data_IF_929811140914
#
_entry.id   IF_929811140914
#
_cell.length_a   1.000
_cell.length_b   1.000
_cell.length_c   1.000
_cell.angle_alpha   90.00
_cell.angle_beta   90.00
_cell.angle_gamma   90.00
#
_symmetry.space_group_name_H-M   'P 1'
#
loop_
_entity.id
_entity.type
_entity.pdbx_description
1 polymer ?
#
# COMPACT_ATOMS: atom_id res chain seq x y z
N UNK A 1 19.30 9.27 -3.15
CA UNK A 1 18.55 8.32 -2.61
C UNK A 1 18.82 6.82 -2.27
N UNK A 2 17.78 6.15 -1.47
CA UNK A 2 17.99 4.72 -1.47
C UNK A 2 16.87 4.40 -2.35
N UNK A 3 17.65 3.56 -3.54
CA UNK A 3 16.37 3.03 -4.80
C UNK A 3 15.91 1.55 -3.94
N UNK A 4 15.06 2.05 -3.16
CA UNK A 4 14.10 0.66 -3.15
C UNK A 4 13.80 -0.18 -3.54
N UNK A 5 13.23 0.36 -4.92
CA UNK A 5 12.32 -0.67 -6.25
C UNK A 5 11.03 -0.07 -6.32
N UNK A 6 10.18 0.30 -5.55
CA UNK A 6 9.15 1.19 -5.48
C UNK A 6 9.26 2.53 -6.14
N UNK A 7 10.41 3.28 -4.86
CA UNK A 7 10.22 4.94 -5.06
C UNK A 7 11.93 5.31 -5.17
N UNK A 8 11.83 6.50 -5.90
CA UNK A 8 13.10 7.58 -5.45
C UNK A 8 13.09 8.60 -6.26
N UNK A 9 13.69 9.75 -5.97
CA UNK A 9 13.83 10.84 -6.72
C UNK A 9 14.68 10.86 -7.89
N UNK A 10 13.99 10.48 -8.99
CA UNK A 10 14.85 10.47 -10.15
C UNK A 10 15.17 11.74 -10.61
N UNK A 11 16.26 11.72 -11.18
CA UNK A 11 17.06 13.49 -11.84
C UNK A 11 16.90 13.44 -12.57
N UNK A 12 17.12 14.85 -13.63
CA UNK A 12 17.35 14.63 -15.18
C UNK A 12 17.73 13.80 -16.33
N UNK A 13 17.59 12.65 -16.66
CA UNK A 13 18.51 11.78 -17.22
C UNK A 13 17.98 9.96 -16.69
N UNK A 14 17.70 10.35 -15.19
CA UNK A 14 17.19 8.75 -14.37
C UNK A 14 16.29 8.29 -14.70
N UNK A 15 15.98 7.00 -14.65
CA UNK A 15 14.91 6.00 -14.76
C UNK A 15 13.74 6.68 -13.71
N UNK A 16 12.91 6.89 -14.09
CA UNK A 16 11.39 7.66 -13.07
C UNK A 16 11.22 6.44 -12.26
N UNK A 17 10.96 6.19 -11.61
CA UNK A 17 10.75 5.48 -10.03
C UNK A 17 9.04 5.10 -10.67
N UNK A 18 8.63 3.99 -10.01
CA UNK A 18 6.92 3.46 -10.31
C UNK A 18 6.33 4.29 -10.04
N UNK A 19 6.75 4.63 -8.47
CA UNK A 19 5.38 5.51 -7.62
C UNK A 19 5.67 7.33 -8.16
N UNK A 20 7.29 7.79 -8.66
CA UNK A 20 7.28 8.43 -8.62
C UNK A 20 6.39 9.90 -9.65
N UNK A 21 5.13 9.33 -10.82
CA UNK A 21 4.09 10.03 -11.15
C UNK A 21 3.37 10.81 -9.88
N UNK A 22 2.88 9.36 -9.23
CA UNK A 22 1.54 9.78 -8.27
C UNK A 22 2.14 10.29 -7.35
N UNK A 23 3.71 10.39 -6.77
CA UNK A 23 3.93 11.01 -5.54
C UNK A 23 4.26 12.48 -6.05
N UNK A 24 4.46 13.05 -6.97
CA UNK A 24 4.72 14.42 -7.84
C UNK A 24 2.84 14.63 -7.73
N UNK A 25 1.99 13.94 -8.27
CA UNK A 25 0.64 14.58 -8.28
C UNK A 25 0.20 14.63 -7.14
N UNK A 26 0.60 14.11 -5.99
CA UNK A 26 0.02 13.86 -4.55
C UNK A 26 0.94 15.40 -3.50
N UNK A 27 2.01 15.73 -4.72
CA UNK A 27 2.88 16.86 -3.92
C UNK A 27 1.98 17.94 -4.76
N UNK A 28 1.97 17.71 -5.89
CA UNK A 28 0.87 18.89 -6.06
C UNK A 28 -0.03 19.19 -6.10
N UNK A 29 -1.05 18.27 -5.07
CA UNK A 29 -2.14 18.48 -4.58
C UNK A 29 -2.20 19.37 -2.98
N UNK A 30 -1.11 19.02 -2.25
CA UNK A 30 -0.55 19.87 -1.20
C UNK A 30 -0.50 19.19 -0.29
N UNK A 31 0.33 17.55 -0.51
CA UNK A 31 0.31 16.37 0.38
C UNK A 31 2.20 16.77 0.09
N UNK A 32 2.33 16.54 1.46
CA UNK A 32 3.98 16.19 1.90
C UNK A 32 4.52 14.79 1.98
N UNK A 33 5.81 14.34 1.52
CA UNK A 33 6.54 13.35 2.03
C UNK A 33 6.53 13.05 3.41
N UNK A 34 6.77 11.97 3.71
CA UNK A 34 6.22 11.56 5.58
C UNK A 34 7.57 11.38 5.93
N UNK A 35 8.12 12.41 6.96
CA UNK A 35 9.70 12.51 7.28
C UNK A 35 9.37 11.50 8.34
N UNK A 36 10.60 10.75 8.57
CA UNK A 36 10.77 9.56 9.79
C UNK A 36 10.28 10.69 11.33
N UNK A 37 9.80 10.05 11.94
CA UNK A 37 9.12 10.22 13.56
C UNK A 37 7.38 11.02 12.98
N UNK A 38 6.96 11.27 11.72
CA UNK A 38 5.87 11.84 11.65
C UNK A 38 4.98 10.60 11.63
N UNK A 39 3.56 11.34 12.09
CA UNK A 39 2.60 10.48 11.84
C UNK A 39 2.39 10.05 10.25
N UNK A 40 1.25 9.06 10.23
CA UNK A 40 1.12 9.03 8.34
C UNK A 40 0.06 9.74 8.29
N UNK A 41 -0.04 10.38 7.40
CA UNK A 41 -1.57 11.54 6.89
C UNK A 41 -2.03 10.77 5.89
N UNK A 42 -3.70 11.15 6.06
CA UNK A 42 -4.44 10.08 5.12
C UNK A 42 -4.17 10.82 3.62
N UNK A 43 -4.40 10.55 2.78
CA UNK A 43 -4.53 10.92 1.54
C UNK A 43 -5.87 10.39 0.58
N UNK A 44 -6.90 11.76 0.63
CA UNK A 44 -8.20 12.00 0.58
C UNK A 44 -8.95 10.49 1.40
N UNK A 45 -8.33 11.01 2.74
CA UNK A 45 -9.43 10.13 3.49
C UNK A 45 -9.22 8.44 3.56
N UNK A 46 -8.14 8.43 3.35
CA UNK A 46 -7.48 6.92 3.57
C UNK A 46 -5.93 6.60 4.08
N UNK A 47 -5.73 6.24 4.64
CA UNK A 47 -4.77 5.85 5.07
C UNK A 47 -3.90 4.41 3.73
N UNK A 48 -2.57 4.64 2.99
CA UNK A 48 -1.94 3.66 2.74
C UNK A 48 -0.55 3.14 2.88
N UNK A 49 -0.84 1.80 3.41
CA UNK A 49 0.63 0.99 3.70
C UNK A 49 0.92 0.37 2.68
N UNK A 50 2.45 -0.07 2.19
CA UNK A 50 2.81 -0.98 1.58
C UNK A 50 3.21 -2.25 2.46
N UNK A 51 2.78 -3.38 2.32
CA UNK A 51 2.88 -5.29 2.45
C UNK A 51 3.53 -5.72 1.73
N UNK A 52 4.70 -5.83 2.37
CA UNK A 52 6.40 -6.48 2.26
C UNK A 52 5.90 -7.95 1.64
N UNK A 53 5.12 -8.55 1.67
CA UNK A 53 4.83 -9.82 1.17
C UNK A 53 3.54 -10.11 0.98
N UNK A 54 3.67 -11.49 0.28
CA UNK A 54 2.03 -12.62 0.27
C UNK A 54 2.26 -13.31 1.41
N UNK A 55 1.27 -13.92 1.80
CA UNK A 55 0.59 -14.84 2.69
C UNK A 55 0.07 -15.99 2.00
N UNK A 56 -0.17 -17.36 2.18
CA UNK A 56 -0.80 -18.66 1.65
C UNK A 56 -2.08 -18.56 1.01
N UNK A 57 -2.75 -17.07 1.07
CA UNK A 57 -4.59 -17.28 0.74
C UNK A 57 -4.00 -16.69 -0.63
N UNK A 58 -3.03 -15.73 -1.09
CA UNK A 58 -2.58 -15.39 -2.00
C UNK A 58 -2.14 -15.93 -3.18
N UNK A 59 -2.90 -15.52 -4.36
CA UNK A 59 -2.00 -16.25 -6.01
C UNK A 59 -1.08 -16.19 -5.78
N UNK A 60 -0.24 -17.28 -5.82
CA UNK A 60 1.23 -17.33 -6.39
C UNK A 60 1.18 -18.06 -5.00
N UNK A 61 0.64 -17.98 -3.77
CA UNK A 61 1.84 -18.52 -2.16
C UNK A 61 2.25 -18.07 -1.68
N UNK A 62 2.46 -17.92 -0.43
CA UNK A 62 3.50 -17.33 0.85
C UNK A 62 4.99 -17.04 -0.14
N UNK A 63 5.25 -15.90 0.23
CA UNK A 63 6.07 -15.49 -0.06
C UNK A 63 6.60 -14.14 0.35
N UNK A 64 7.79 -13.92 0.25
CA UNK A 64 8.65 -12.24 0.96
C UNK A 64 9.21 -11.24 -0.38
N UNK A 65 8.00 -10.20 -0.66
CA UNK A 65 8.93 -9.35 -1.74
C UNK A 65 10.04 -8.57 -1.84
N UNK A 66 10.54 -8.50 -0.40
CA UNK A 66 12.08 -8.02 -0.60
C UNK A 66 13.22 -8.74 -0.75
N UNK A 67 14.14 -8.66 -1.68
CA UNK A 67 15.48 -9.68 -1.87
C UNK A 67 16.07 -8.43 -1.67
N UNK A 68 17.10 -8.97 -0.78
CA UNK A 68 18.23 -7.84 -0.48
C UNK A 68 18.35 -6.61 -0.18
N UNK A 69 17.05 -6.43 0.27
CA UNK A 69 16.53 -4.55 0.43
C UNK A 69 16.33 -4.24 -0.10
N UNK A 70 15.65 -4.83 -1.42
CA UNK A 70 14.97 -4.09 -2.76
C UNK A 70 13.57 -4.64 -3.13
N UNK A 71 12.71 -4.43 -3.23
CA UNK A 71 11.09 -4.91 -3.37
C UNK A 71 11.33 -5.01 -5.37
N UNK A 72 11.64 -6.55 -5.16
CA UNK A 72 12.85 -7.25 -6.26
C UNK A 72 10.86 -8.36 -6.71
N UNK A 73 10.34 -9.14 -5.55
CA UNK A 73 9.82 -10.02 -5.96
C UNK A 73 7.93 -9.51 -6.01
N UNK A 74 7.93 -8.27 -6.11
CA UNK A 74 6.11 -7.31 -6.29
C UNK A 74 6.20 -6.99 -5.15
N UNK A 75 5.04 -6.19 -5.45
CA UNK A 75 4.52 -5.49 -4.18
C UNK A 75 2.93 -5.48 -3.57
N UNK A 76 2.67 -5.00 -2.77
CA UNK A 76 0.89 -4.75 -2.26
C UNK A 76 1.30 -3.72 -1.30
N UNK A 77 -0.46 -3.37 -1.56
CA UNK A 77 -0.83 -2.01 -0.86
C UNK A 77 -1.92 -2.44 0.12
N UNK A 78 -2.05 -1.96 0.67
CA UNK A 78 -3.69 -1.28 1.78
C UNK A 78 -4.07 -0.66 1.91
N UNK A 79 -5.20 -0.30 1.86
CA UNK A 79 -5.89 1.34 1.77
C UNK A 79 -7.28 1.00 2.66
N UNK A 80 -7.36 1.95 3.83
CA UNK A 80 -7.72 2.13 5.16
C UNK A 80 -8.51 3.16 5.31
N UNK A 81 -9.48 3.41 5.51
CA UNK A 81 -10.42 4.72 5.98
C UNK A 81 -9.62 5.23 6.73
N UNK A 82 -9.28 6.48 7.21
CA UNK A 82 -8.85 7.26 8.01
C UNK A 82 -9.75 7.66 9.65
N UNK A 83 -10.91 7.64 9.30
CA UNK A 83 -12.18 7.19 9.96
C UNK A 83 -13.03 6.56 9.62
N UNK A 84 -13.46 5.45 10.17
CA UNK A 84 -14.59 4.08 9.76
C UNK A 84 -15.58 4.67 9.70
N UNK A 85 -16.42 4.82 8.93
CA UNK A 85 -18.13 4.90 9.01
C UNK A 85 -18.12 6.78 8.31
N UNK A 86 -16.63 7.42 8.77
CA UNK A 86 -17.09 9.07 8.13
C UNK A 86 -16.21 8.49 6.75
N UNK A 87 -14.76 8.49 6.33
CA UNK A 87 -14.11 7.88 5.41
C UNK A 87 -13.85 7.41 4.52
N UNK A 88 -15.51 6.43 4.93
CA UNK A 88 -15.15 5.38 4.21
C UNK A 88 -15.82 3.69 5.33
N UNK A 89 -16.05 2.79 4.70
CA UNK A 89 -15.92 1.61 5.55
C UNK A 89 -15.37 0.20 4.81
N UNK A 90 -14.98 0.13 3.54
CA UNK A 90 -14.06 -0.30 3.17
C UNK A 90 -13.15 -0.65 3.42
N UNK A 91 -12.37 -1.43 3.54
CA UNK A 91 -10.83 -1.33 3.08
C UNK A 91 -10.46 -2.64 1.72
N UNK A 92 -9.34 -2.24 0.84
CA UNK A 92 -8.98 -2.58 -0.16
C UNK A 92 -7.53 -2.88 0.11
N UNK A 93 -6.98 -3.94 -0.67
CA UNK A 93 -5.63 -4.54 -0.80
C UNK A 93 -5.65 -4.90 -2.14
N UNK A 94 -4.28 -4.29 -2.70
CA UNK A 94 -3.95 -4.82 -4.34
C UNK A 94 -2.51 -5.31 -4.36
N UNK A 95 -2.40 -6.01 -5.18
CA UNK A 95 -0.88 -6.54 -5.80
C UNK A 95 -0.28 -6.33 -6.90
N UNK A 96 0.56 -6.25 -7.50
CA UNK A 96 1.12 -6.01 -8.68
C UNK A 96 0.66 -6.49 -9.75
N UNK A 97 -0.03 -7.41 -9.44
CA UNK A 97 -0.97 -8.32 -10.46
C UNK A 97 -2.19 -7.43 -11.10
N UNK A 98 -2.54 -6.51 -10.24
CA UNK A 98 -3.54 -5.86 -10.12
C UNK A 98 -5.00 -6.13 -9.38
N UNK A 99 -4.96 -7.18 -9.19
CA UNK A 99 -5.75 -8.13 -7.92
C UNK A 99 -6.40 -7.14 -6.95
N UNK A 100 -7.82 -6.71 -7.17
CA UNK A 100 -7.52 -5.87 -6.21
C UNK A 100 -8.77 -6.69 -5.01
N UNK A 101 -9.20 -6.77 -3.95
CA UNK A 101 -9.82 -7.25 -2.77
C UNK A 101 -10.10 -6.41 -1.97
N UNK A 102 -11.57 -6.18 -1.63
CA UNK A 102 -12.30 -5.45 -0.75
C UNK A 102 -12.58 -6.19 0.43
N UNK A 103 -12.56 -5.48 1.65
CA UNK A 103 -13.69 -5.99 3.16
C UNK A 103 -13.68 -5.07 4.06
N UNK A 104 -14.71 -5.22 4.80
CA UNK A 104 -15.43 -4.24 5.97
C UNK A 104 -14.90 -5.03 6.98
N UNK A 105 -14.12 -4.32 7.81
CA UNK A 105 -13.51 -4.96 8.95
C UNK A 105 -14.01 -3.78 10.54
N UNK A 106 -15.01 -3.17 9.90
CA UNK A 106 -15.84 -2.99 11.22
C UNK A 106 -15.08 -1.42 11.88
N UNK A 107 -15.82 -1.49 13.27
CA UNK A 107 -14.90 -0.29 14.15
C UNK A 107 -13.11 -0.79 14.43
N UNK A 108 -12.76 -1.73 14.05
CA UNK A 108 -11.52 -2.47 14.08
C UNK A 108 -10.60 -2.05 13.05
N UNK A 109 -11.24 -1.31 12.08
CA UNK A 109 -10.21 -0.88 10.49
C UNK A 109 -8.67 -0.53 10.77
N UNK A 110 -8.65 0.77 11.62
CA UNK A 110 -7.62 1.07 11.87
C UNK A 110 -6.91 0.21 12.48
N UNK A 111 -6.93 -0.44 13.63
CA UNK A 111 -6.07 -0.91 14.09
C UNK A 111 -5.80 -2.61 13.54
N UNK A 112 -6.64 -3.20 12.76
CA UNK A 112 -6.30 -4.52 12.14
C UNK A 112 -5.50 -4.00 10.67
N UNK A 113 -5.77 -2.92 10.12
CA UNK A 113 -5.37 -2.92 9.08
C UNK A 113 -3.77 -1.99 9.09
N UNK A 114 -3.58 -1.33 10.25
CA UNK A 114 -2.40 -0.86 10.29
C UNK A 114 -1.11 -1.75 11.11
N UNK A 115 -1.83 -3.13 11.32
CA UNK A 115 -0.90 -4.10 12.01
C UNK A 115 -0.51 -4.95 10.26
N UNK A 116 -1.81 -4.86 9.21
CA UNK A 116 -1.45 -5.82 8.39
C UNK A 116 0.11 -5.86 7.75
N UNK A 117 0.53 -6.95 7.65
CA UNK A 117 2.36 -7.25 7.19
C UNK A 117 2.38 -7.93 5.60
N UNK A 118 1.21 -8.73 5.05
CA UNK A 118 1.11 -9.13 4.39
C UNK A 118 0.02 -9.24 3.22
N UNK A 119 0.04 -9.47 2.09
CA UNK A 119 -0.98 -9.64 1.33
C UNK A 119 -1.39 -10.97 1.89
N UNK A 120 -2.68 -11.06 1.48
CA UNK A 120 -3.39 -12.34 2.23
C UNK A 120 -5.00 -12.37 2.24
N UNK A 121 -5.28 -12.60 1.19
CA UNK A 121 -6.63 -12.69 1.20
C UNK A 121 -7.63 -13.76 1.19
N UNK A 122 -8.08 -14.06 2.30
CA UNK A 122 -8.68 -15.25 2.60
C UNK A 122 -9.99 -15.32 1.95
N UNK A 123 -10.79 -16.76 2.39
CA UNK A 123 -11.96 -16.53 1.77
C UNK A 123 -12.97 -15.87 2.72
N UNK A 124 -12.74 -14.74 3.40
CA UNK A 124 -13.41 -13.73 3.71
C UNK A 124 -13.12 -12.31 2.95
N UNK A 125 -12.01 -12.05 1.70
CA UNK A 125 -11.85 -11.21 1.06
C UNK A 125 -13.01 -11.22 -0.18
N UNK A 126 -13.90 -10.56 -0.43
CA UNK A 126 -14.27 -10.24 -2.07
C UNK A 126 -13.36 -9.49 -2.67
N UNK A 127 -12.90 -10.07 -3.93
CA UNK A 127 -12.76 -9.63 -5.33
C UNK A 127 -13.19 -8.55 -5.52
N UNK A 128 -12.81 -8.02 -6.05
CA UNK A 128 -13.19 -6.94 -6.61
C UNK A 128 -13.37 -6.99 -8.62
N UNK A 129 -14.43 -6.76 -8.99
CA UNK A 129 -13.88 -6.60 -10.62
C UNK A 129 -14.32 -5.67 -11.11
#
# INVERSE_FOLDING_TARGET
>A
GKKDGLYWEAKEGEEQSPLGPLVAKAVKAGYTLRKSGEKPKPYQGYFYKILKAQGKNAPGGEYDYMVRGKMIGGFALVAYPAQYGNSGVMIFMVNHDGAVYQKDLGRETEKIASAMKKFNPDKTWKKVE
#
